data_IF_980361907790
#
_entry.id   IF_980361907790
#
_cell.length_a   1.000
_cell.length_b   1.000
_cell.length_c   1.000
_cell.angle_alpha   90.00
_cell.angle_beta   90.00
_cell.angle_gamma   90.00
#
_symmetry.space_group_name_H-M   'P 1'
#
loop_
_entity.id
_entity.type
_entity.pdbx_description
1 polymer ?
#
# COMPACT_ATOMS: atom_id res chain seq x y z
N UNK A 1 9.46 -0.12 -22.36
CA UNK A 1 9.05 -0.36 -20.80
C UNK A 1 9.48 0.66 -19.89
N UNK A 2 8.97 1.18 -18.92
CA UNK A 2 9.95 2.21 -17.58
C UNK A 2 10.55 0.99 -17.05
N UNK A 3 11.60 1.59 -16.05
CA UNK A 3 12.44 0.44 -15.39
C UNK A 3 11.55 -0.20 -14.20
N UNK A 4 11.76 -0.61 -13.50
CA UNK A 4 11.05 -1.20 -12.10
C UNK A 4 11.95 -0.86 -11.06
N UNK A 5 11.37 0.07 -10.43
CA UNK A 5 12.00 0.61 -9.17
C UNK A 5 11.84 -0.28 -7.91
N UNK A 6 10.74 -0.90 -7.64
CA UNK A 6 10.77 -1.99 -6.70
C UNK A 6 10.17 -3.42 -7.35
N UNK A 7 10.91 -4.34 -7.73
CA UNK A 7 10.99 -5.60 -8.05
C UNK A 7 10.44 -7.15 -6.51
N UNK A 8 9.30 -7.13 -5.94
CA UNK A 8 9.32 -8.26 -5.02
C UNK A 8 8.32 -9.74 -5.49
N UNK A 9 9.19 -11.05 -5.27
CA UNK A 9 8.86 -12.30 -5.53
C UNK A 9 9.03 -12.96 -3.73
N UNK A 10 7.68 -13.68 -4.08
CA UNK A 10 7.51 -15.00 -3.09
C UNK A 10 7.52 -14.20 -1.92
N UNK A 11 7.45 -13.12 -1.79
CA UNK A 11 7.20 -12.28 -0.41
C UNK A 11 6.22 -12.84 0.35
N UNK A 12 6.85 -13.89 1.51
CA UNK A 12 5.73 -14.18 2.98
C UNK A 12 6.49 -13.50 4.25
N UNK A 13 5.60 -13.78 5.14
CA UNK A 13 6.11 -12.46 6.35
C UNK A 13 5.23 -13.59 7.51
N UNK A 14 5.84 -14.66 8.29
CA UNK A 14 5.52 -15.17 9.72
C UNK A 14 5.57 -14.83 10.61
N UNK A 15 4.77 -14.62 11.63
CA UNK A 15 4.81 -14.53 12.94
C UNK A 15 4.47 -15.10 13.87
N UNK A 16 5.44 -15.65 14.64
CA UNK A 16 5.22 -16.56 15.71
C UNK A 16 3.76 -15.90 17.08
N UNK A 17 3.42 -16.40 16.95
CA UNK A 17 1.85 -16.35 18.26
C UNK A 17 1.74 -17.46 19.14
N UNK A 18 1.22 -17.04 20.24
CA UNK A 18 1.12 -17.84 21.49
C UNK A 18 -0.23 -19.16 20.65
N UNK A 19 -1.04 -19.21 19.78
CA UNK A 19 -1.53 -19.63 19.29
C UNK A 19 -0.95 -20.81 18.03
N UNK A 20 -0.12 -20.52 17.26
CA UNK A 20 1.17 -20.71 16.36
C UNK A 20 1.48 -20.00 15.62
N UNK A 21 1.99 -20.24 14.22
CA UNK A 21 2.40 -19.19 13.04
C UNK A 21 1.19 -18.52 12.74
N UNK A 22 1.51 -17.02 12.51
CA UNK A 22 0.52 -16.83 11.93
C UNK A 22 1.17 -16.03 10.49
N UNK A 23 0.47 -16.71 9.45
CA UNK A 23 1.30 -16.50 7.91
C UNK A 23 0.33 -15.17 7.78
N UNK A 24 1.24 -13.94 7.94
CA UNK A 24 0.23 -12.82 7.62
C UNK A 24 0.55 -12.05 5.45
N UNK A 25 1.62 -12.71 5.28
CA UNK A 25 1.52 -12.59 3.57
C UNK A 25 2.44 -14.24 3.48
N UNK A 26 2.00 -14.61 2.60
CA UNK A 26 1.77 -15.50 2.25
C UNK A 26 2.15 -15.62 0.43
N UNK A 27 3.54 -15.45 -0.18
CA UNK A 27 4.06 -15.68 -1.61
C UNK A 27 3.70 -14.59 -2.32
N UNK A 28 3.41 -13.43 -2.03
CA UNK A 28 3.51 -12.52 -3.24
C UNK A 28 4.17 -11.69 -3.56
N UNK A 29 4.22 -11.63 -5.23
CA UNK A 29 4.60 -10.74 -5.64
C UNK A 29 4.13 -9.70 -6.70
N UNK A 30 5.18 -8.69 -7.35
CA UNK A 30 4.65 -8.06 -7.91
C UNK A 30 5.55 -6.90 -7.99
N UNK A 31 5.57 -5.91 -9.06
CA UNK A 31 6.11 -4.87 -9.55
C UNK A 31 5.38 -3.34 -9.50
N UNK A 32 6.99 -2.43 -8.86
CA UNK A 32 6.56 -0.98 -9.33
C UNK A 32 7.44 -0.37 -10.30
N UNK A 33 7.06 0.11 -11.41
CA UNK A 33 7.57 0.99 -12.41
C UNK A 33 7.69 2.47 -11.79
N UNK A 34 9.02 3.08 -12.76
CA UNK A 34 9.06 4.56 -12.53
C UNK A 34 7.80 5.38 -12.84
N UNK A 35 7.87 6.22 -12.11
CA UNK A 35 6.69 7.10 -12.53
C UNK A 35 4.88 6.40 -12.47
N UNK A 36 4.66 5.20 -11.95
CA UNK A 36 4.24 4.23 -11.78
C UNK A 36 2.88 4.31 -10.53
N UNK A 37 1.65 4.36 -10.15
CA UNK A 37 0.71 4.09 -8.99
C UNK A 37 0.57 2.98 -9.52
N UNK A 38 1.28 1.65 -7.86
CA UNK A 38 0.10 0.18 -8.02
C UNK A 38 -0.13 0.46 -6.69
N UNK A 39 -1.52 0.43 -6.55
CA UNK A 39 -2.50 -0.14 -5.59
C UNK A 39 -2.17 -1.49 -5.09
N UNK A 40 -2.68 -1.83 -3.70
CA UNK A 40 -2.84 -2.82 -2.77
C UNK A 40 -4.24 -2.98 -2.09
N UNK A 41 -5.22 -3.54 -1.93
CA UNK A 41 -6.23 -3.84 -1.50
C UNK A 41 -6.85 -4.70 -1.12
N UNK A 42 -7.75 -4.49 -0.29
CA UNK A 42 -8.56 -5.53 0.70
C UNK A 42 -9.13 -5.35 1.71
N UNK A 43 -9.60 -6.14 2.60
CA UNK A 43 -10.01 -6.27 3.47
C UNK A 43 -8.76 -5.57 4.78
N UNK A 44 -9.44 -5.21 5.80
CA UNK A 44 -8.44 -5.16 7.11
C UNK A 44 -7.79 -6.79 7.58
N UNK A 45 -6.91 -6.37 7.83
CA UNK A 45 -6.33 -7.93 8.39
C UNK A 45 -5.29 -8.66 7.55
N UNK A 46 -5.74 -8.65 6.16
CA UNK A 46 -5.49 -9.45 5.20
C UNK A 46 -4.10 -9.64 4.71
N UNK A 47 -3.07 -8.54 5.41
CA UNK A 47 -1.63 -8.25 5.10
C UNK A 47 -1.12 -7.34 4.44
N UNK A 48 -1.80 -6.32 4.03
CA UNK A 48 -1.51 -4.71 3.06
C UNK A 48 -0.22 -4.29 4.13
N UNK A 49 -0.31 -3.94 5.42
CA UNK A 49 0.72 -2.78 6.26
C UNK A 49 1.72 -3.82 6.43
N UNK A 50 1.21 -5.00 6.56
CA UNK A 50 2.67 -6.00 7.14
C UNK A 50 3.77 -5.94 6.08
N UNK A 51 2.97 -6.34 4.47
CA UNK A 51 3.71 -6.20 3.21
C UNK A 51 4.49 -4.73 3.21
N UNK A 52 3.59 -3.65 3.13
CA UNK A 52 4.74 -2.27 3.36
C UNK A 52 5.70 -1.90 4.55
N UNK A 53 5.63 -2.60 5.63
CA UNK A 53 6.90 -3.01 6.94
C UNK A 53 7.50 -3.95 6.36
N UNK A 54 7.28 -5.03 5.41
CA UNK A 54 8.58 -6.22 5.20
C UNK A 54 9.41 -5.45 4.11
N UNK A 55 8.87 -4.78 3.22
CA UNK A 55 9.76 -3.61 2.08
C UNK A 55 10.47 -3.12 3.20
N UNK A 56 10.10 -2.23 3.85
CA UNK A 56 10.57 -1.10 4.65
C UNK A 56 11.57 -1.81 5.93
N UNK A 57 11.71 -3.30 5.55
CA UNK A 57 12.51 -3.99 7.01
C UNK A 57 11.95 -3.14 8.47
N UNK A 58 11.15 -3.11 8.74
CA UNK A 58 10.22 -2.26 9.78
C UNK A 58 9.04 -3.14 10.69
N UNK A 59 9.43 -4.36 9.89
CA UNK A 59 8.52 -5.69 11.11
C UNK A 59 8.82 -5.57 12.49
N UNK A 60 7.76 -5.70 13.18
CA UNK A 60 7.33 -6.47 14.55
C UNK A 60 8.38 -7.18 14.86
N UNK A 61 9.20 -7.08 16.10
CA UNK A 61 9.83 -7.99 16.91
C UNK A 61 9.45 -9.53 16.52
N UNK A 62 9.80 -11.12 16.35
CA UNK A 62 9.33 -12.19 15.86
C UNK A 62 8.49 -12.00 14.80
N UNK A 63 8.20 -11.23 13.79
CA UNK A 63 8.37 -11.71 12.26
C UNK A 63 9.44 -11.83 11.52
N UNK A 64 9.32 -12.97 10.83
CA UNK A 64 9.91 -13.62 10.03
C UNK A 64 10.05 -13.16 8.40
N UNK A 65 10.52 -12.34 7.89
CA UNK A 65 10.29 -12.32 6.19
C UNK A 65 11.34 -13.40 5.59
N UNK A 66 10.49 -13.91 4.74
CA UNK A 66 11.59 -14.56 3.54
C UNK A 66 10.86 -14.11 2.09
N UNK A 67 11.42 -13.94 1.15
CA UNK A 67 11.45 -13.72 -0.17
C UNK A 67 12.40 -14.70 -1.11
N UNK A 68 11.77 -14.56 -2.47
CA UNK A 68 13.26 -14.99 -3.50
C UNK A 68 13.31 -13.44 -3.91
N UNK A 69 13.09 -12.33 -4.00
CA UNK A 69 13.16 -11.28 -4.37
C UNK A 69 12.93 -10.54 -3.87
N UNK A 70 13.30 -9.26 -2.99
CA UNK A 70 13.46 -7.89 -3.12
C UNK A 70 13.85 -6.84 -3.39
N UNK A 71 14.19 -6.27 -4.56
CA UNK A 71 14.73 -5.10 -5.12
C UNK A 71 14.21 -3.99 -5.15
N UNK A 72 15.07 -2.35 -5.11
CA UNK A 72 15.09 -1.17 -5.17
C UNK A 72 16.36 -0.84 -6.26
N UNK A 73 15.20 -0.44 -7.27
CA UNK A 73 15.81 0.10 -8.50
C UNK A 73 16.95 -1.02 -8.86
N UNK A 74 16.75 -1.87 -8.98
CA UNK A 74 17.82 -3.07 -9.05
C UNK A 74 19.17 -3.61 -8.32
N UNK A 75 18.89 -3.09 -7.03
CA UNK A 75 19.93 -3.04 -5.87
C UNK A 75 19.25 -4.48 -4.70
N UNK A 76 19.58 -5.90 -4.42
CA UNK A 76 19.16 -6.47 -3.47
C UNK A 76 18.84 -6.21 -2.13
N UNK A 77 17.57 -6.06 -1.53
CA UNK A 77 17.44 -5.06 -0.44
C UNK A 77 17.62 -6.52 1.14
N UNK A 78 17.62 -7.55 0.31
CA UNK A 78 17.71 -9.41 1.33
C UNK A 78 18.93 -9.37 1.71
N UNK A 79 19.65 -8.92 1.10
CA UNK A 79 21.20 -8.79 1.17
C UNK A 79 21.84 -7.59 2.04
N UNK A 80 21.05 -6.91 2.18
CA UNK A 80 21.22 -5.58 2.99
C UNK A 80 21.36 -5.75 4.23
N UNK A 81 22.51 -5.39 4.79
CA UNK A 81 22.79 -5.03 6.28
C UNK A 81 22.32 -3.47 6.76
N UNK A 82 21.93 -4.16 8.09
CA UNK A 82 20.96 -2.89 8.64
C UNK A 82 20.95 -1.19 8.36
N UNK A 83 22.39 -1.21 8.22
CA UNK A 83 23.25 0.12 8.05
C UNK A 83 22.97 0.73 6.34
N UNK A 84 22.96 -0.20 5.52
CA UNK A 84 22.70 -0.04 4.10
C UNK A 84 20.99 0.04 3.89
N UNK A 85 20.19 -0.95 4.58
CA UNK A 85 18.63 -0.33 4.71
C UNK A 85 18.32 0.99 5.38
N UNK A 86 19.10 1.64 6.50
CA UNK A 86 18.62 2.48 7.10
C UNK A 86 19.56 3.87 6.40
N UNK A 87 20.34 3.95 5.39
CA UNK A 87 20.79 4.74 4.80
C UNK A 87 19.40 5.12 3.04
N UNK A 88 19.08 3.63 3.25
CA UNK A 88 17.58 3.69 2.14
C UNK A 88 16.54 4.41 2.27
N UNK A 89 16.49 4.25 3.80
CA UNK A 89 15.15 4.55 3.79
C UNK A 89 15.09 5.84 4.21
N UNK A 90 13.82 6.79 4.38
CA UNK A 90 13.95 8.38 4.26
C UNK A 90 15.02 9.13 2.71
N UNK A 91 15.42 8.30 1.97
CA UNK A 91 16.45 8.57 0.84
C UNK A 91 16.02 8.33 -0.20
N UNK A 92 15.88 6.86 -0.87
CA UNK A 92 15.58 6.55 -1.73
C UNK A 92 14.40 5.55 -1.42
N UNK A 93 13.94 5.21 -0.54
CA UNK A 93 12.71 4.67 -0.60
C UNK A 93 11.63 5.84 0.95
N UNK A 94 10.79 5.78 0.92
CA UNK A 94 9.76 6.34 1.81
C UNK A 94 8.68 5.96 2.17
N UNK A 95 8.27 6.21 3.54
CA UNK A 95 7.06 5.88 3.84
C UNK A 95 5.92 6.71 4.63
N UNK A 96 4.79 6.96 4.16
CA UNK A 96 3.39 7.57 5.08
C UNK A 96 3.13 6.37 5.58
N UNK A 97 3.35 6.52 7.05
CA UNK A 97 2.66 5.75 8.09
C UNK A 97 1.09 5.74 8.11
N UNK A 98 -0.10 4.72 8.41
CA UNK A 98 -1.50 5.30 8.76
C UNK A 98 -1.70 6.10 9.67
N UNK A 99 -0.90 6.12 10.54
CA UNK A 99 -1.21 7.19 12.14
C UNK A 99 -0.70 8.16 11.90
N UNK A 100 -1.07 9.93 11.50
CA UNK A 100 -0.23 11.27 11.73
C UNK A 100 0.18 10.88 12.76
N UNK A 101 -0.22 10.96 14.12
CA UNK A 101 -0.51 11.23 15.37
C UNK A 101 0.66 11.16 16.09
N UNK A 102 1.53 9.80 15.80
CA UNK A 102 1.84 9.03 16.35
C UNK A 102 3.48 8.99 15.36
N UNK A 103 3.38 9.34 14.26
CA UNK A 103 4.81 9.58 13.22
C UNK A 103 5.32 11.06 13.57
N UNK A 104 4.90 11.93 14.04
CA UNK A 104 5.86 12.88 14.48
C UNK A 104 6.18 13.20 15.92
N UNK A 105 7.01 13.74 16.17
CA UNK A 105 7.61 13.82 17.48
C UNK A 105 7.30 14.61 17.83
N UNK A 106 6.21 14.98 19.09
CA UNK A 106 5.30 16.28 19.63
C UNK A 106 6.51 16.99 20.78
N UNK A 107 7.77 16.92 20.50
CA UNK A 107 8.64 17.52 21.28
C UNK A 107 9.40 18.36 20.72
N UNK A 108 9.22 17.93 18.98
CA UNK A 108 10.54 18.51 18.22
C UNK A 108 9.18 19.58 17.24
N UNK A 109 9.90 20.95 17.01
CA UNK A 109 9.21 21.67 15.56
C UNK A 109 8.92 20.71 14.29
N UNK A 110 7.69 21.04 13.56
CA UNK A 110 7.82 20.83 11.80
C UNK A 110 8.95 20.97 11.03
N UNK A 111 9.80 22.20 11.58
CA UNK A 111 10.94 22.49 10.79
C UNK A 111 12.46 22.08 11.17
N UNK A 112 12.24 21.80 13.02
CA UNK A 112 13.28 20.73 12.97
C UNK A 112 13.63 19.35 12.24
N UNK A 113 12.24 18.27 12.48
CA UNK A 113 12.25 17.51 11.94
C UNK A 113 12.48 16.70 10.07
N UNK A 114 11.54 18.15 9.53
CA UNK A 114 11.83 18.26 8.49
C UNK A 114 13.52 18.09 7.58
N UNK A 115 14.11 19.48 8.44
CA UNK A 115 15.71 19.52 7.91
C UNK A 115 16.56 18.73 8.72
N UNK A 116 16.00 17.68 9.55
CA UNK A 116 17.04 16.42 10.02
C UNK A 116 17.16 15.32 8.80
N UNK A 117 15.56 15.48 8.16
CA UNK A 117 15.75 14.44 7.00
C UNK A 117 16.74 14.51 6.28
N UNK A 118 16.65 15.62 5.75
CA UNK A 118 17.22 16.28 4.38
C UNK A 118 19.04 16.56 4.62
N UNK A 119 19.45 16.72 5.67
CA UNK A 119 20.58 17.00 6.35
C UNK A 119 21.52 15.68 6.71
N UNK A 120 20.97 14.79 6.83
CA UNK A 120 20.97 13.26 7.03
C UNK A 120 21.62 13.58 6.00
N UNK A 121 20.62 12.77 5.21
CA UNK A 121 20.68 12.16 3.67
C UNK A 121 21.05 12.95 2.64
N UNK A 122 21.25 14.12 2.35
CA UNK A 122 22.01 14.93 1.67
C UNK A 122 23.08 15.38 1.85
N UNK A 123 23.60 15.50 3.65
CA UNK A 123 24.54 16.42 3.80
C UNK A 123 24.65 18.52 3.52
N UNK A 124 23.22 18.31 3.57
CA UNK A 124 23.05 20.01 3.13
C UNK A 124 23.43 20.96 4.10
N UNK A 125 23.26 22.19 3.94
CA UNK A 125 23.38 22.66 5.17
C UNK A 125 22.06 23.24 5.30
N UNK A 126 22.42 24.06 6.29
CA UNK A 126 20.86 24.37 7.21
C UNK A 126 20.11 25.17 6.55
N UNK A 127 20.79 26.01 5.59
CA UNK A 127 19.94 27.24 4.78
C UNK A 127 19.19 26.58 3.43
N UNK A 128 19.75 25.26 3.00
CA UNK A 128 19.13 24.47 1.76
C UNK A 128 18.30 23.37 2.63
N UNK A 129 18.22 22.75 3.36
CA UNK A 129 17.44 22.17 4.15
C UNK A 129 16.11 22.66 4.63
N UNK A 130 16.25 23.95 4.87
CA UNK A 130 14.85 25.22 5.42
C UNK A 130 14.29 25.88 3.74
N UNK A 131 14.98 25.73 2.94
CA UNK A 131 14.17 25.87 1.65
C UNK A 131 13.56 24.79 1.31
N UNK A 132 14.16 23.72 1.64
CA UNK A 132 13.59 22.52 0.39
C UNK A 132 12.24 22.03 1.61
N UNK A 133 12.44 22.40 3.12
CA UNK A 133 11.18 22.05 3.56
C UNK A 133 9.75 23.13 3.57
N UNK A 134 10.03 24.45 3.19
CA UNK A 134 9.44 25.34 3.14
C UNK A 134 8.69 25.15 1.84
N UNK A 135 9.74 24.89 0.54
CA UNK A 135 8.89 24.38 -0.76
C UNK A 135 7.92 23.21 -0.40
N UNK A 136 8.35 22.13 -0.04
CA UNK A 136 7.60 21.60 -0.14
C UNK A 136 6.17 21.32 1.24
N UNK A 137 6.49 22.37 2.08
CA UNK A 137 5.27 22.22 2.72
C UNK A 137 4.16 23.33 2.30
N UNK A 138 4.30 24.34 1.21
CA UNK A 138 4.02 24.75 0.08
C UNK A 138 3.53 24.02 -0.81
N UNK A 139 3.95 23.01 -1.48
CA UNK A 139 3.56 22.19 -2.35
C UNK A 139 2.67 21.15 -1.49
N UNK A 140 2.35 21.22 -0.57
CA UNK A 140 1.07 20.23 0.56
C UNK A 140 0.35 20.66 0.50
N UNK A 141 0.11 22.55 0.17
CA UNK A 141 -1.11 23.46 0.65
C UNK A 141 -1.22 23.63 1.98
N UNK A 142 0.08 23.94 2.45
CA UNK A 142 0.43 24.26 4.02
C UNK A 142 1.12 25.95 3.73
N UNK A 143 -0.25 26.93 4.21
CA UNK A 143 0.07 28.21 4.01
C UNK A 143 0.70 28.60 5.02
N UNK A 144 1.56 29.85 4.93
CA UNK A 144 2.48 30.87 5.41
C UNK A 144 4.02 29.58 5.82
N UNK A 145 4.28 28.56 4.76
CA UNK A 145 5.08 27.96 4.97
C UNK A 145 6.52 27.87 5.68
N UNK A 146 6.93 28.68 5.72
CA UNK A 146 7.96 29.67 6.27
C UNK A 146 7.90 29.68 7.93
N UNK A 147 6.59 30.46 8.53
CA UNK A 147 6.29 30.95 9.49
C UNK A 147 5.81 29.19 10.40
N UNK A 148 5.29 28.39 9.81
CA UNK A 148 5.05 27.21 10.09
C UNK A 148 6.18 25.58 10.81
N UNK A 149 7.20 26.01 9.64
CA UNK A 149 8.34 25.15 10.36
C UNK A 149 8.30 25.73 12.17
N UNK A 150 8.03 26.91 12.96
CA UNK A 150 8.19 26.69 13.98
C UNK A 150 7.28 26.54 14.94
N UNK A 151 6.10 25.70 14.30
CA UNK A 151 4.93 25.18 14.69
C UNK A 151 5.61 23.56 15.46
N UNK A 152 4.98 23.24 15.98
CA UNK A 152 4.87 22.13 16.81
C UNK A 152 3.45 20.93 16.26
N UNK A 153 3.37 19.52 16.28
CA UNK A 153 2.66 19.01 15.95
C UNK A 153 1.25 19.00 16.62
N UNK A 154 1.18 19.16 17.16
CA UNK A 154 0.05 19.54 18.38
C UNK A 154 -0.97 20.83 18.12
N UNK A 155 -0.12 21.50 17.32
CA UNK A 155 -0.58 22.88 16.94
C UNK A 155 -1.69 22.77 15.74
N UNK A 156 -0.97 21.63 14.95
CA UNK A 156 -1.83 21.76 13.92
C UNK A 156 -3.25 20.72 13.71
N UNK A 157 -3.63 20.58 13.04
CA UNK A 157 -5.39 19.78 12.94
C UNK A 157 -4.85 18.34 12.13
N UNK A 158 -5.29 17.17 12.06
CA UNK A 158 -5.10 16.04 11.23
C UNK A 158 -4.56 16.13 10.28
N UNK A 159 -5.50 16.70 8.97
CA UNK A 159 -4.90 17.07 8.27
C UNK A 159 -3.87 17.44 7.46
N UNK A 160 -3.68 18.47 8.06
CA UNK A 160 -2.60 19.43 8.30
C UNK A 160 -0.93 18.80 8.80
N UNK A 161 -1.00 17.89 9.54
CA UNK A 161 -0.27 17.03 10.13
C UNK A 161 0.43 15.63 9.16
N UNK A 162 -1.16 15.61 8.76
CA UNK A 162 -0.88 14.31 7.50
C UNK A 162 0.25 15.13 6.40
N UNK A 163 -0.27 16.23 5.91
CA UNK A 163 0.44 17.00 4.65
C UNK A 163 2.15 17.14 4.89
N UNK A 164 2.11 17.64 6.60
CA UNK A 164 3.53 17.37 7.40
C UNK A 164 4.52 16.00 6.94
N UNK A 165 3.44 15.07 6.86
CA UNK A 165 4.12 13.57 6.80
C UNK A 165 4.19 13.39 5.18
N UNK A 166 3.39 13.52 4.59
CA UNK A 166 4.06 13.71 3.06
C UNK A 166 4.99 14.68 2.50
N UNK A 167 5.38 15.75 2.90
CA UNK A 167 6.36 16.85 2.89
C UNK A 167 7.63 15.77 3.24
N UNK A 168 7.73 15.93 4.67
CA UNK A 168 8.87 15.07 4.94
C UNK A 168 8.89 13.42 4.24
N UNK A 169 8.00 12.82 3.68
CA UNK A 169 8.20 12.04 3.15
C UNK A 169 9.04 11.77 1.73
N UNK A 170 8.75 13.20 1.08
CA UNK A 170 9.33 14.08 -0.16
C UNK A 170 10.93 14.66 0.22
N UNK A 171 11.25 14.59 0.96
CA UNK A 171 11.89 15.34 1.46
C UNK A 171 13.27 15.50 0.89
N UNK A 172 13.72 14.10 0.39
CA UNK A 172 15.40 13.97 -0.60
C UNK A 172 14.83 13.20 -1.80
N UNK A 173 13.29 13.20 -2.16
CA UNK A 173 13.22 12.59 -3.30
C UNK A 173 13.38 10.99 -3.83
N UNK A 174 12.52 10.76 -3.08
CA UNK A 174 12.68 9.41 -3.27
C UNK A 174 12.37 8.30 -4.40
N UNK A 175 12.73 7.33 -4.83
CA UNK A 175 12.25 7.00 -6.13
C UNK A 175 10.99 6.04 -5.57
N UNK A 176 10.76 5.36 -4.33
CA UNK A 176 9.80 4.71 -3.94
C UNK A 176 8.99 5.72 -3.05
N UNK A 177 8.08 5.78 -2.94
CA UNK A 177 7.02 6.00 -1.93
C UNK A 177 5.85 5.29 -1.52
N UNK A 178 5.92 4.89 -0.48
CA UNK A 178 4.70 3.63 0.18
C UNK A 178 3.62 4.54 1.18
N UNK A 179 2.41 4.58 0.45
CA UNK A 179 1.80 5.26 1.22
C UNK A 179 0.77 3.68 1.70
N UNK A 180 1.07 3.48 3.39
CA UNK A 180 -0.04 2.61 4.18
C UNK A 180 -1.08 3.33 4.37
N UNK A 181 -2.45 2.94 4.38
CA UNK A 181 -3.60 4.18 4.31
C UNK A 181 -3.59 5.21 5.00
N UNK A 182 -2.85 6.33 4.00
CA UNK A 182 -2.38 7.62 4.60
C UNK A 182 -3.93 8.76 5.08
N UNK A 183 -5.26 8.27 4.64
CA UNK A 183 -6.10 9.07 4.84
C UNK A 183 -6.89 8.60 6.17
N UNK A 184 -6.71 7.12 6.66
CA UNK A 184 -7.42 6.81 7.62
C UNK A 184 -7.21 7.75 8.81
N UNK A 185 -9.10 7.89 9.41
CA UNK A 185 -8.70 8.67 10.68
C UNK A 185 -8.91 10.01 10.47
N UNK A 186 -9.13 10.56 8.75
CA UNK A 186 -9.20 11.69 8.18
C UNK A 186 -11.18 11.73 7.76
N UNK A 187 -11.43 12.93 7.70
CA UNK A 187 -12.68 13.04 7.29
C UNK A 187 -12.51 12.67 5.46
N UNK A 188 -14.18 12.44 4.89
CA UNK A 188 -14.15 12.09 3.49
C UNK A 188 -13.43 13.16 2.73
N UNK A 189 -13.83 14.34 3.04
CA UNK A 189 -13.32 15.78 2.47
C UNK A 189 -11.62 15.58 2.50
N UNK A 190 -11.06 15.70 3.30
CA UNK A 190 -10.03 15.81 3.27
C UNK A 190 -9.08 14.08 2.92
N UNK A 191 -9.85 13.61 2.63
CA UNK A 191 -9.03 12.13 2.14
C UNK A 191 -9.22 12.50 1.05
N UNK A 192 -10.03 12.78 0.60
CA UNK A 192 -10.20 12.69 -1.26
C UNK A 192 -8.76 14.00 -1.64
N UNK A 193 -8.93 14.93 -0.57
CA UNK A 193 -7.86 16.21 -1.37
C UNK A 193 -6.27 15.44 -1.06
N UNK A 194 -5.79 14.57 0.27
CA UNK A 194 -4.82 14.28 0.24
C UNK A 194 -4.55 13.21 -1.06
N UNK A 195 -5.47 12.38 -1.29
CA UNK A 195 -5.13 11.09 -1.96
C UNK A 195 -4.91 12.27 -3.86
N UNK A 196 -5.75 12.70 -3.97
CA UNK A 196 -5.19 13.93 -5.23
C UNK A 196 -3.94 14.58 -5.00
N UNK A 197 -3.60 15.16 -3.44
CA UNK A 197 -2.29 16.18 -3.51
C UNK A 197 -1.12 14.54 -4.02
N UNK A 198 -1.70 13.39 -3.39
CA UNK A 198 -0.39 12.17 -3.53
C UNK A 198 -0.39 11.88 -5.03
N UNK A 199 -1.47 12.17 -6.10
CA UNK A 199 -1.69 11.32 -7.51
C UNK A 199 -0.58 12.87 -7.94
N UNK A 200 -0.96 14.32 -7.55
CA UNK A 200 -0.72 15.18 -8.32
C UNK A 200 1.09 15.26 -8.18
N UNK A 201 1.76 15.19 -6.94
CA UNK A 201 3.03 15.07 -6.54
C UNK A 201 3.84 13.70 -7.25
N UNK A 202 2.66 12.73 -7.30
CA UNK A 202 3.49 11.26 -7.89
C UNK A 202 3.81 11.61 -9.42
N UNK A 203 3.01 12.73 -10.13
CA UNK A 203 3.05 12.74 -11.42
C UNK A 203 4.34 13.90 -11.86
N UNK A 204 4.06 14.92 -10.98
CA UNK A 204 5.17 16.14 -10.77
C UNK A 204 6.66 15.31 -10.76
N UNK A 205 6.83 14.89 -9.78
CA UNK A 205 7.82 14.04 -8.95
C UNK A 205 8.59 12.90 -9.87
N UNK A 206 8.19 12.43 -10.40
CA UNK A 206 8.17 11.01 -11.73
C UNK A 206 8.32 10.46 -10.39
N UNK A 207 8.21 9.99 -8.90
CA UNK A 207 7.52 8.94 -7.95
C UNK A 207 7.29 7.50 -8.11
N UNK A 208 7.62 6.83 -7.62
CA UNK A 208 7.37 5.19 -7.87
C UNK A 208 6.19 5.40 -6.74
N UNK A 209 4.75 5.16 -6.89
CA UNK A 209 3.99 4.82 -5.54
C UNK A 209 3.49 3.47 -5.67
N UNK A 210 3.63 2.90 -4.12
CA UNK A 210 2.76 1.89 -3.83
C UNK A 210 2.07 2.40 -3.01
N UNK A 211 0.62 2.36 -3.11
CA UNK A 211 -0.26 2.74 -2.04
C UNK A 211 -1.82 1.70 -1.88
N UNK A 212 -1.02 1.60 -0.18
CA UNK A 212 -2.37 0.84 0.22
C UNK A 212 -3.67 1.56 0.97
N UNK A 213 -4.65 1.06 0.56
CA UNK A 213 -5.97 1.47 0.84
C UNK A 213 -7.02 0.24 0.64
N UNK A 214 -7.61 0.76 1.39
CA UNK A 214 -9.32 0.09 1.08
C UNK A 214 -10.46 1.10 0.55
N UNK A 215 -10.43 2.18 0.33
CA UNK A 215 -10.80 2.85 -0.75
C UNK A 215 -10.93 2.70 -2.36
N UNK A 216 -11.73 1.77 -2.50
CA UNK A 216 -11.61 1.32 -4.41
C UNK A 216 -12.12 2.62 -5.05
N UNK A 217 -13.14 3.57 -4.75
CA UNK A 217 -13.26 4.88 -5.75
C UNK A 217 -12.55 5.32 -5.87
N UNK A 218 -11.17 5.80 -5.25
CA UNK A 218 -10.28 6.11 -5.16
C UNK A 218 -9.21 5.35 -5.79
N UNK A 219 -8.97 4.69 -5.62
CA UNK A 219 -8.19 3.59 -6.81
C UNK A 219 -8.76 3.43 -8.02
N UNK A 220 -9.83 3.78 -8.39
CA UNK A 220 -10.05 4.04 -9.64
C UNK A 220 -9.61 5.10 -10.50
N UNK A 221 -9.24 5.93 -9.79
CA UNK A 221 -8.73 7.48 -10.22
C UNK A 221 -7.73 7.61 -10.45
N UNK A 222 -6.68 6.89 -9.81
CA UNK A 222 -5.41 7.02 -9.51
C UNK A 222 -4.32 5.92 -9.63
N UNK A 223 -4.95 4.85 -9.30
CA UNK A 223 -4.10 3.50 -10.06
C UNK A 223 -3.52 3.18 -11.57
N UNK A 224 -2.46 2.92 -11.97
CA UNK A 224 -2.01 2.30 -12.81
C UNK A 224 -2.20 0.76 -12.93
N UNK A 225 -2.30 0.34 -11.94
CA UNK A 225 -2.38 -0.79 -11.46
C UNK A 225 -3.06 -1.81 -10.01
N UNK A 226 -3.57 -2.31 -9.57
CA UNK A 226 -4.25 -2.80 -8.78
C UNK A 226 -4.13 -3.98 -8.13
N UNK A 227 -3.73 -4.84 -7.33
CA UNK A 227 -3.64 -5.96 -6.20
C UNK A 227 -4.27 -6.04 -5.46
N UNK A 228 -5.45 -6.97 -5.71
CA UNK A 228 -6.40 -7.28 -4.80
C UNK A 228 -6.16 -8.17 -3.61
N UNK A 229 -5.73 -8.03 -2.68
CA UNK A 229 -5.23 -9.19 -1.40
C UNK A 229 -6.14 -9.57 -0.25
N UNK A 230 -6.44 -10.96 -0.16
CA UNK A 230 -7.55 -11.81 0.19
C UNK A 230 -6.30 -12.53 1.12
N UNK A 231 -6.36 -12.68 2.72
CA UNK A 231 -6.18 -13.69 3.35
C UNK A 231 -4.40 -13.99 2.89
N UNK A 232 -3.74 -13.04 3.21
CA UNK A 232 -1.91 -13.05 2.97
C UNK A 232 -1.98 -13.44 1.68
N UNK A 233 -2.48 -13.20 0.28
CA UNK A 233 -2.05 -13.46 -1.12
C UNK A 233 -3.11 -12.39 -1.69
N UNK A 234 -2.14 -12.05 -3.32
CA UNK A 234 -2.83 -11.36 -3.70
C UNK A 234 -3.28 -12.49 -4.70
N UNK A 235 -5.15 -12.27 -4.81
CA UNK A 235 -6.05 -12.98 -5.21
C UNK A 235 -6.40 -12.36 -7.21
N UNK A 236 -6.12 -11.10 -6.93
CA UNK A 236 -6.41 -10.65 -8.81
C UNK A 236 -5.21 -9.72 -8.53
N UNK A 237 -4.62 -9.68 -9.97
CA UNK A 237 -3.85 -8.14 -10.15
C UNK A 237 -3.88 -7.91 -11.87
N UNK A 238 -4.28 -6.58 -11.73
CA UNK A 238 -4.65 -6.22 -13.15
C UNK A 238 -4.36 -4.68 -13.24
N UNK A 239 -4.20 -4.23 -14.87
CA UNK A 239 -4.15 -2.83 -15.01
C UNK A 239 -5.54 -2.00 -14.50
N UNK A 240 -6.14 -0.91 -13.39
CA UNK A 240 -7.38 -0.42 -12.84
C UNK A 240 -8.44 -0.52 -13.76
N UNK A 241 -8.29 -0.25 -15.20
CA UNK A 241 -9.15 0.23 -16.40
C UNK A 241 -9.76 -1.68 -16.45
N UNK A 242 -9.07 -2.56 -16.57
CA UNK A 242 -9.38 -3.63 -16.82
C UNK A 242 -10.20 -4.43 -15.19
N UNK A 243 -9.34 -4.13 -14.23
CA UNK A 243 -9.84 -5.23 -13.08
C UNK A 243 -11.29 -3.98 -12.63
N UNK A 244 -11.80 -3.12 -12.87
CA UNK A 244 -12.87 -2.68 -12.53
C UNK A 244 -13.82 -2.87 -13.82
N UNK A 245 -13.87 -2.76 -14.87
CA UNK A 245 -14.66 -3.52 -16.02
C UNK A 245 -14.86 -4.94 -15.81
N UNK A 246 -13.95 -5.57 -15.96
CA UNK A 246 -13.92 -7.04 -15.82
C UNK A 246 -13.13 -8.23 -15.04
N UNK A 247 -14.01 -7.82 -13.46
CA UNK A 247 -13.20 -8.30 -12.48
C UNK A 247 -13.23 -10.23 -12.25
N UNK A 248 -12.43 -11.17 -12.22
CA UNK A 248 -12.08 -12.29 -12.20
C UNK A 248 -12.38 -13.42 -11.31
N UNK A 249 -11.66 -12.56 -9.71
CA UNK A 249 -12.13 -12.90 -8.79
C UNK A 249 -12.92 -13.03 -7.70
N UNK A 250 -14.23 -14.15 -7.51
CA UNK A 250 -15.08 -13.42 -6.93
C UNK A 250 -15.21 -12.48 -5.50
N UNK A 251 -14.11 -12.56 -5.34
CA UNK A 251 -13.77 -11.44 -4.16
C UNK A 251 -13.91 -10.50 -4.47
N UNK A 252 -13.13 -9.98 -5.71
CA UNK A 252 -12.79 -8.34 -6.25
C UNK A 252 -14.22 -8.00 -6.74
N UNK A 253 -14.77 -8.85 -7.28
CA UNK A 253 -16.60 -9.20 -7.66
C UNK A 253 -17.54 -8.42 -6.69
N UNK A 254 -17.29 -9.34 -5.49
CA UNK A 254 -17.91 -8.64 -4.19
C UNK A 254 -17.29 -7.35 -3.39
N UNK A 255 -15.83 -7.11 -3.42
CA UNK A 255 -15.46 -5.73 -2.90
C UNK A 255 -16.22 -4.48 -4.18
N UNK A 256 -16.42 -5.03 -5.10
CA UNK A 256 -16.79 -3.66 -6.12
C UNK A 256 -18.18 -3.68 -5.87
N UNK A 257 -18.84 -4.59 -5.64
CA UNK A 257 -20.19 -4.58 -5.68
C UNK A 257 -20.94 -4.32 -3.76
N UNK A 258 -20.39 -3.59 -3.05
CA UNK A 258 -20.22 -2.81 -2.00
C UNK A 258 -19.59 -1.38 -2.02
N UNK A 259 -19.53 -1.40 -3.72
CA UNK A 259 -19.19 0.64 -3.61
C UNK A 259 -20.56 1.00 -3.78
N UNK A 260 -20.65 2.39 -3.80
CA UNK A 260 -21.55 3.14 -3.65
C UNK A 260 -22.10 3.49 -5.83
N UNK A 261 -23.13 3.21 -6.20
CA UNK A 261 -23.32 3.39 -7.65
C UNK A 261 -24.36 4.31 -7.36
N UNK A 262 -23.79 5.57 -8.64
CA UNK A 262 -24.47 6.58 -8.95
C UNK A 262 -25.79 6.04 -9.32
N UNK A 263 -27.01 6.91 -8.50
CA UNK A 263 -28.68 6.67 -8.82
C UNK A 263 -28.66 5.56 -7.85
N UNK A 264 -28.03 4.90 -6.42
CA UNK A 264 -28.38 4.40 -5.61
C UNK A 264 -29.93 5.34 -4.69
N UNK A 265 -30.71 4.46 -5.29
CA UNK A 265 -31.88 5.54 -3.82
C UNK A 265 -31.87 5.67 -2.27
N UNK A 266 -32.45 5.91 -1.46
CA UNK A 266 -32.06 6.03 0.02
C UNK A 266 -33.19 4.84 -0.02
N UNK A 267 -32.11 4.18 0.31
CA UNK A 267 -32.67 2.68 1.44
C UNK A 267 -32.00 1.77 0.74
N UNK A 268 -31.56 1.66 -0.59
CA UNK A 268 -30.97 0.29 -1.43
C UNK A 268 -29.81 -0.11 -0.20
N UNK A 269 -30.04 -1.83 0.01
CA UNK A 269 -28.69 -2.21 0.43
C UNK A 269 -27.84 -1.89 -0.57
N UNK A 270 -26.79 -1.77 0.02
CA UNK A 270 -25.26 -1.81 -0.72
C UNK A 270 -24.63 -3.07 -0.72
N UNK A 271 -24.20 -4.11 -1.67
CA UNK A 271 -23.40 -5.21 -1.36
C UNK A 271 -22.78 -5.50 -0.17
N UNK A 272 -22.78 -6.61 0.41
CA UNK A 272 -21.82 -6.84 1.52
C UNK A 272 -21.34 -8.07 1.03
N UNK A 273 -19.97 -8.43 1.82
CA UNK A 273 -19.52 -10.20 1.75
C UNK A 273 -19.97 -10.68 2.73
N UNK A 274 -20.79 -11.38 2.86
CA UNK A 274 -20.72 -12.28 3.92
C UNK A 274 -19.54 -12.84 4.88
N UNK A 275 -20.20 -13.28 6.29
CA UNK A 275 -18.45 -13.82 6.87
C UNK A 275 -17.37 -13.04 6.96
N UNK A 276 -16.66 -13.57 8.02
CA UNK A 276 -15.12 -13.01 8.15
C UNK A 276 -13.88 -13.78 7.85
N UNK A 277 -13.08 -12.91 7.62
CA UNK A 277 -11.89 -13.23 6.96
C UNK A 277 -10.97 -14.30 7.62
N UNK A 278 -10.72 -16.01 6.92
CA UNK A 278 -10.17 -16.66 7.98
C UNK A 278 -9.13 -16.45 8.86
N UNK A 279 -8.78 -17.44 9.81
CA UNK A 279 -7.94 -17.47 10.59
C UNK A 279 -6.42 -17.73 9.25
N UNK A 280 -5.24 -16.45 9.50
CA UNK A 280 -4.46 -16.83 9.06
C UNK A 280 -3.13 -18.41 10.27
N UNK A 281 -3.45 -18.35 11.06
CA UNK A 281 -2.81 -19.31 12.27
C UNK A 281 -2.65 -20.81 11.47
N UNK A 282 -1.88 -21.14 11.56
CA UNK A 282 -1.64 -22.68 11.44
C UNK A 282 -1.62 -22.78 9.93
N UNK A 283 -2.14 -21.67 8.89
CA UNK A 283 -2.14 -22.04 7.37
C UNK A 283 -3.80 -22.35 6.81
N UNK A 284 -3.64 -21.90 5.88
CA UNK A 284 -5.01 -22.58 5.00
C UNK A 284 -4.84 -23.32 3.85
N UNK A 285 -5.34 -24.39 3.58
CA UNK A 285 -5.19 -24.75 2.55
C UNK A 285 -6.10 -24.41 1.54
N UNK A 286 -6.01 -24.70 0.11
CA UNK A 286 -6.88 -24.29 -1.51
C UNK A 286 -7.43 -22.94 -0.98
N UNK A 287 -8.52 -22.74 -1.66
CA UNK A 287 -9.01 -21.26 -1.37
C UNK A 287 -9.46 -20.52 0.12
N UNK A 288 -8.53 -19.82 -0.14
CA UNK A 288 -9.25 -18.84 1.35
C UNK A 288 -10.52 -18.19 1.34
N UNK A 289 -11.22 -17.83 0.16
CA UNK A 289 -12.53 -17.08 0.44
C UNK A 289 -13.38 -18.67 0.03
N UNK A 290 -13.13 -19.42 0.08
CA UNK A 290 -13.97 -20.62 -0.17
C UNK A 290 -15.59 -20.83 0.74
N UNK A 291 -15.10 -20.13 1.82
CA UNK A 291 -16.53 -19.99 3.27
C UNK A 291 -17.21 -18.77 3.01
N UNK A 292 -16.56 -18.05 1.86
CA UNK A 292 -17.42 -16.56 2.29
C UNK A 292 -17.59 -16.45 0.30
N UNK A 293 -17.36 -17.29 -0.06
CA UNK A 293 -17.43 -17.83 -2.46
C UNK A 293 -19.07 -18.04 -2.40
N UNK A 294 -19.94 -17.38 -2.92
CA UNK A 294 -21.59 -18.16 -3.35
C UNK A 294 -20.93 -19.02 -4.57
N UNK A 295 -19.87 -19.17 -5.40
CA UNK A 295 -19.62 -20.16 -5.67
C UNK A 295 -18.52 -20.93 -5.96
N UNK A 296 -18.32 -21.24 -4.50
CA UNK A 296 -17.06 -22.69 -3.82
C UNK A 296 -17.87 -23.86 -4.25
N UNK A 297 -16.85 -24.99 -5.26
CA UNK A 297 -17.16 -26.02 -4.70
C UNK A 297 -15.38 -26.89 -4.47
N UNK A 298 -15.80 -28.35 -4.79
CA UNK A 298 -14.85 -29.39 -3.47
C UNK A 298 -13.64 -29.37 -4.76
N UNK A 299 -13.23 -28.06 -5.54
CA UNK A 299 -12.21 -28.05 -6.11
C UNK A 299 -11.30 -26.95 -5.63
N UNK A 300 -11.75 -25.88 -5.10
CA UNK A 300 -11.49 -24.73 -4.10
C UNK A 300 -10.80 -25.65 -2.59
N UNK A 301 -11.25 -26.56 -2.34
CA UNK A 301 -10.08 -27.64 -1.08
C UNK A 301 -8.46 -27.50 -1.24
N UNK A 302 -8.45 -27.63 -2.60
CA UNK A 302 -6.83 -27.98 -3.04
C UNK A 302 -6.13 -26.98 -3.66
N UNK A 303 -5.14 -27.32 -4.62
CA UNK A 303 -4.33 -26.46 -5.06
C UNK A 303 -5.02 -25.44 -5.83
N UNK A 304 -4.97 -24.31 -5.84
CA UNK A 304 -5.94 -22.64 -6.47
C UNK A 304 -4.89 -22.42 -7.46
N UNK A 305 -4.77 -22.76 -8.72
CA UNK A 305 -3.72 -21.77 -9.87
C UNK A 305 -4.49 -20.43 -10.29
N UNK A 306 -3.25 -19.98 -10.82
CA UNK A 306 -3.37 -18.32 -11.06
C UNK A 306 -3.25 -18.95 -13.18
N UNK A 307 -4.36 -17.52 -13.41
CA UNK A 307 -5.09 -17.72 -14.73
C UNK A 307 -4.33 -16.20 -15.26
N UNK A 308 -4.18 -16.05 -16.28
CA UNK A 308 -4.26 -15.06 -16.79
C UNK A 308 -5.39 -14.54 -17.75
N UNK A 309 -6.49 -13.71 -17.65
CA UNK A 309 -7.55 -13.71 -18.23
C UNK A 309 -7.25 -12.71 -19.67
N UNK A 310 -5.99 -11.55 -19.66
CA UNK A 310 -5.73 -11.14 -20.65
C UNK A 310 -3.93 -10.66 -20.45
N UNK A 311 -3.13 -10.18 -21.19
CA UNK A 311 -2.23 -9.61 -20.86
C UNK A 311 -2.55 -8.45 -19.68
N UNK A 312 -0.90 -8.72 -18.80
CA UNK A 312 -1.01 -8.44 -17.36
C UNK A 312 -2.57 -8.08 -16.13
N UNK A 313 -3.20 -9.03 -16.44
CA UNK A 313 -4.43 -9.57 -15.60
C UNK A 313 -4.05 -10.82 -15.29
N UNK A 314 -3.92 -11.18 -14.02
CA UNK A 314 -4.09 -12.32 -13.28
C UNK A 314 -5.24 -12.41 -12.20
N UNK A 315 -5.73 -13.96 -12.04
CA UNK A 315 -6.60 -13.79 -11.12
C UNK A 315 -5.90 -15.30 -10.52
N UNK A 316 -6.39 -15.62 -9.08
CA UNK A 316 -6.00 -16.93 -8.56
C UNK A 316 -7.26 -17.91 -8.43
N UNK A 317 -7.93 -18.55 -9.08
CA UNK A 317 -9.22 -18.98 -9.08
C UNK A 317 -9.39 -20.42 -9.52
N UNK A 318 -10.19 -21.21 -9.18
CA UNK A 318 -10.08 -23.02 -9.80
C UNK A 318 -11.03 -22.62 -10.72
N UNK A 319 -12.14 -21.81 -10.94
CA UNK A 319 -13.69 -21.74 -11.92
C UNK A 319 -12.21 -21.11 -13.83
N UNK A 320 -11.33 -20.69 -13.39
CA UNK A 320 -10.11 -20.26 -14.54
C UNK A 320 -9.94 -21.67 -15.45
N UNK A 321 -10.16 -23.23 -14.31
CA UNK A 321 -10.33 -24.22 -15.34
C UNK A 321 -11.24 -24.40 -15.79
N UNK A 322 -10.83 -24.97 -17.33
CA UNK A 322 -11.71 -25.56 -17.90
C UNK A 322 -12.38 -26.27 -17.21
N UNK A 323 -14.08 -26.55 -17.35
CA UNK A 323 -14.51 -27.78 -16.33
C UNK A 323 -14.26 -29.06 -17.37
N UNK A 324 -14.10 -30.15 -16.54
CA UNK A 324 -13.62 -31.38 -16.92
C UNK A 324 -14.63 -32.03 -17.76
N UNK A 325 -14.76 -32.60 -19.08
CA UNK A 325 -16.15 -32.42 -19.61
C UNK A 325 -16.74 -34.09 -19.10
N UNK A 326 -18.05 -34.04 -18.34
CA UNK A 326 -18.19 -34.70 -17.40
C UNK A 326 -17.96 -36.15 -18.35
N UNK A 327 -17.34 -37.29 -18.23
CA UNK A 327 -16.90 -38.48 -18.72
C UNK A 327 -18.32 -39.62 -18.31
#
# INVERSE_FOLDING_TARGET
MKPSVLDVRDLQVDIATPRGTLQAVRGISFDVRAAETVCIVGESGCGKSMTALALMGLLPKGAKPRAARIALAGEDLQLAKPSALNALRGNRMAMIFQEPMTALNPAWTIGTQLMEVHQRHKRSSATEARARAVYLLERVGIARAAERLSAYPHQLSGGLRQRVMIAMALMCEPALLIADEPTTALDVTIQAQILRLLAELQKELGVALLLITHDLGIVARIAARVNVMYAGRIVESAPAAALFASPQHPYTRGLLACLPRPGIMAGEHLGTIPGVVPSLVGGIDGCAFRSRCSHADNRCAGHVPEFMAAPDHMFACVRGMPMAAAS
#
